data_IF_291085469984
#
_entry.id   IF_291085469984
#
_cell.length_a   1.000
_cell.length_b   1.000
_cell.length_c   1.000
_cell.angle_alpha   90.00
_cell.angle_beta   90.00
_cell.angle_gamma   90.00
#
_symmetry.space_group_name_H-M   'P 1'
#
loop_
_entity.id
_entity.type
_entity.pdbx_description
1 polymer ?
#
# COMPACT_ATOMS: atom_id res chain seq x y z
N UNK A 1 0.64 -41.41 5.74
CA UNK A 1 -0.42 -40.53 5.36
C UNK A 1 -0.83 -41.10 3.63
N UNK A 2 -1.91 -41.79 4.09
CA UNK A 2 -2.82 -41.81 2.66
C UNK A 2 -3.36 -40.90 1.79
N UNK A 3 -3.09 -40.99 0.89
CA UNK A 3 -3.37 -40.46 -0.46
C UNK A 3 -4.58 -40.11 -0.56
N UNK A 4 -5.22 -40.88 -0.14
CA UNK A 4 -6.99 -40.71 0.22
C UNK A 4 -7.29 -39.25 0.92
N UNK A 5 -6.38 -38.48 1.38
CA UNK A 5 -6.91 -37.30 1.95
C UNK A 5 -6.37 -35.91 0.80
N UNK A 6 -6.01 -36.54 -0.41
CA UNK A 6 -5.35 -35.99 -1.65
C UNK A 6 -6.83 -36.08 -2.86
N UNK A 7 -8.38 -36.52 -2.02
CA UNK A 7 -9.27 -36.60 -3.10
C UNK A 7 -9.03 -35.46 -3.93
N UNK A 8 -9.07 -34.82 -5.14
CA UNK A 8 -8.65 -33.71 -5.42
C UNK A 8 -9.27 -32.74 -5.69
N UNK A 9 -8.59 -31.43 -5.27
CA UNK A 9 -8.77 -30.28 -4.85
C UNK A 9 -10.32 -29.32 -5.83
N UNK A 10 -10.91 -30.31 -6.73
CA UNK A 10 -11.75 -29.54 -6.79
C UNK A 10 -12.96 -30.34 -6.63
N UNK A 11 -13.28 -31.14 -5.61
CA UNK A 11 -14.49 -31.24 -4.90
C UNK A 11 -14.26 -30.82 -2.66
N UNK A 12 -13.28 -29.97 -2.96
CA UNK A 12 -13.43 -29.40 -1.55
C UNK A 12 -13.44 -27.87 -1.76
N UNK A 13 -14.69 -27.55 -1.49
CA UNK A 13 -15.33 -25.86 -1.11
C UNK A 13 -14.45 -25.38 -0.60
N UNK A 14 -14.40 -24.00 -0.77
CA UNK A 14 -13.38 -23.37 0.43
C UNK A 14 -13.53 -23.32 1.74
N UNK A 15 -14.45 -23.26 1.91
CA UNK A 15 -15.14 -23.68 3.82
C UNK A 15 -14.28 -24.93 3.89
N UNK A 16 -14.17 -25.59 3.79
CA UNK A 16 -13.60 -26.95 4.00
C UNK A 16 -12.14 -27.08 4.07
N UNK A 17 -11.73 -25.95 2.95
CA UNK A 17 -10.12 -25.93 3.13
C UNK A 17 -9.77 -25.35 4.48
N UNK A 18 -10.84 -23.67 4.84
CA UNK A 18 -10.65 -22.96 5.76
C UNK A 18 -10.41 -24.01 7.07
N UNK A 19 -11.59 -25.07 7.05
CA UNK A 19 -12.07 -26.00 8.51
C UNK A 19 -10.99 -26.98 8.60
N UNK A 20 -10.06 -27.58 7.52
CA UNK A 20 -9.27 -28.06 7.56
C UNK A 20 -7.64 -27.48 7.81
N UNK A 21 -7.72 -26.38 7.68
CA UNK A 21 -6.84 -24.95 8.34
C UNK A 21 -6.90 -25.25 9.67
N UNK A 22 -8.39 -24.69 10.52
CA UNK A 22 -7.86 -24.76 11.65
C UNK A 22 -8.28 -25.70 12.59
N UNK A 23 -8.51 -27.06 12.31
CA UNK A 23 -8.18 -28.37 12.94
C UNK A 23 -6.61 -28.68 12.80
N UNK A 24 -5.86 -28.28 11.75
CA UNK A 24 -4.84 -28.28 11.75
C UNK A 24 -3.69 -27.13 12.60
N UNK A 25 -3.55 -27.79 14.04
CA UNK A 25 -3.12 -27.30 15.11
C UNK A 25 -1.40 -26.66 14.50
N UNK A 26 -0.77 -27.86 14.02
CA UNK A 26 0.89 -28.14 14.01
C UNK A 26 1.18 -26.83 12.79
N UNK A 27 0.18 -26.29 12.09
CA UNK A 27 0.72 -25.46 11.20
C UNK A 27 1.01 -24.24 12.09
N UNK A 28 -0.04 -23.87 12.89
CA UNK A 28 0.17 -22.43 13.59
C UNK A 28 1.19 -22.34 14.65
N UNK A 29 1.50 -23.21 15.12
CA UNK A 29 2.38 -23.56 16.23
C UNK A 29 3.95 -23.56 15.02
N UNK A 30 4.32 -24.00 14.13
CA UNK A 30 5.29 -24.03 13.43
C UNK A 30 5.86 -22.47 13.15
N UNK A 31 6.76 -21.74 14.14
CA UNK A 31 7.04 -20.54 13.28
C UNK A 31 7.42 -20.76 11.63
N UNK A 32 6.83 -19.94 11.32
CA UNK A 32 7.37 -19.38 10.25
C UNK A 32 8.51 -18.72 10.22
N UNK A 33 10.14 -19.49 9.68
CA UNK A 33 10.92 -18.51 10.15
C UNK A 33 10.49 -16.99 9.70
N UNK A 34 10.08 -16.24 10.28
CA UNK A 34 9.93 -15.01 9.77
C UNK A 34 11.82 -14.56 9.41
N UNK A 35 11.80 -14.20 8.11
CA UNK A 35 13.31 -13.98 7.55
C UNK A 35 12.86 -12.74 8.37
N UNK A 36 14.32 -12.64 9.29
CA UNK A 36 14.46 -11.80 9.89
C UNK A 36 15.26 -10.67 9.12
N UNK A 37 14.97 -11.15 7.69
CA UNK A 37 15.47 -9.82 6.68
C UNK A 37 14.51 -8.72 6.15
N UNK A 38 13.19 -8.87 6.94
CA UNK A 38 12.53 -7.86 6.52
C UNK A 38 12.19 -6.34 7.88
N UNK A 39 13.56 -6.32 8.20
CA UNK A 39 13.00 -5.17 9.05
C UNK A 39 11.77 -3.83 8.55
N UNK A 40 11.42 -3.52 9.59
CA UNK A 40 10.24 -1.94 9.80
C UNK A 40 10.95 -1.14 9.08
N UNK A 41 11.01 -0.68 8.42
CA UNK A 41 10.60 0.51 7.85
C UNK A 41 10.66 1.88 8.44
N UNK A 42 11.36 2.52 9.09
CA UNK A 42 11.46 4.39 9.43
C UNK A 42 10.11 5.26 8.15
N UNK A 43 9.04 5.63 8.74
CA UNK A 43 8.37 6.39 8.18
C UNK A 43 8.56 7.41 8.03
N UNK A 44 8.75 8.62 6.95
CA UNK A 44 8.60 10.69 7.40
C UNK A 44 7.16 10.50 6.55
N UNK A 45 6.15 11.45 7.63
CA UNK A 45 5.14 11.97 7.24
C UNK A 45 5.57 13.29 6.39
N UNK A 46 5.09 13.85 5.06
CA UNK A 46 5.14 15.11 4.79
C UNK A 46 3.32 15.42 5.32
N UNK A 47 3.41 16.32 5.82
CA UNK A 47 2.03 17.24 6.17
C UNK A 47 1.30 18.43 5.04
N UNK A 48 0.02 17.91 4.79
CA UNK A 48 0.13 19.01 3.74
C UNK A 48 -2.18 19.09 4.32
N UNK A 49 -2.20 20.62 4.52
CA UNK A 49 -3.88 20.55 4.74
C UNK A 49 -4.48 21.03 3.16
N UNK A 50 -3.58 20.80 2.33
CA UNK A 50 -4.62 20.95 0.82
C UNK A 50 -4.31 19.30 0.34
N UNK A 51 -3.34 18.79 0.62
CA UNK A 51 -3.48 17.88 -0.18
C UNK A 51 -4.12 16.15 0.66
N UNK A 52 -3.39 16.76 2.36
CA UNK A 52 -3.44 15.37 3.27
C UNK A 52 -2.35 14.82 3.22
N UNK A 53 -2.21 14.18 3.88
CA UNK A 53 -0.56 13.41 4.86
C UNK A 53 0.08 12.00 3.82
N UNK A 54 1.19 12.35 3.31
CA UNK A 54 1.35 11.26 2.43
C UNK A 54 2.93 10.67 3.04
N UNK A 55 3.51 9.62 3.03
CA UNK A 55 3.97 8.72 3.89
C UNK A 55 5.33 8.31 3.37
N UNK A 56 6.02 8.24 3.39
CA UNK A 56 7.95 8.34 2.57
C UNK A 56 8.35 7.22 3.33
N UNK A 57 9.13 6.27 2.85
CA UNK A 57 10.31 5.69 3.64
C UNK A 57 11.14 5.84 2.42
N UNK A 58 12.32 6.44 3.24
CA UNK A 58 13.25 7.01 2.69
C UNK A 58 14.58 6.06 2.62
N UNK A 59 15.54 5.26 1.70
CA UNK A 59 16.39 4.37 1.64
C UNK A 59 17.73 5.18 1.20
N UNK A 60 18.85 4.53 1.17
CA UNK A 60 19.75 4.89 0.35
C UNK A 60 19.98 6.02 -1.10
N UNK A 61 19.29 4.32 -1.83
CA UNK A 61 19.09 4.96 -3.25
C UNK A 61 17.74 5.26 -3.49
N UNK A 62 16.70 5.37 -3.23
CA UNK A 62 15.81 5.47 -3.46
C UNK A 62 14.08 5.79 -2.60
N UNK A 63 13.45 6.75 -2.56
CA UNK A 63 12.40 6.94 -1.66
C UNK A 63 11.14 6.67 -2.28
N UNK A 64 10.64 5.70 -1.59
CA UNK A 64 9.27 4.81 -1.92
C UNK A 64 8.01 5.83 -0.89
N UNK A 65 6.51 5.61 -1.94
CA UNK A 65 5.30 6.34 -1.00
C UNK A 65 4.78 5.28 -0.89
N UNK A 66 3.76 5.17 0.52
CA UNK A 66 2.88 4.11 0.42
C UNK A 66 1.59 4.43 -0.43
N UNK A 67 1.15 3.43 -0.98
CA UNK A 67 0.13 3.78 -1.75
C UNK A 67 -1.53 3.47 -1.62
N UNK A 68 -1.73 3.69 -0.43
CA UNK A 68 -2.84 4.13 -0.26
C UNK A 68 -2.95 5.47 -0.23
N UNK A 69 -1.83 6.29 0.47
CA UNK A 69 -2.02 7.70 0.95
C UNK A 69 -2.35 8.23 -0.66
N UNK A 70 -2.53 7.56 -1.57
CA UNK A 70 -2.61 8.59 -2.76
C UNK A 70 -3.83 8.07 -2.82
N UNK A 71 -4.69 7.46 -2.37
CA UNK A 71 -6.17 7.26 -2.28
C UNK A 71 -6.79 8.10 -2.28
N UNK A 72 -7.03 9.35 -1.49
CA UNK A 72 -7.54 10.81 -1.54
C UNK A 72 -6.80 11.44 -2.60
N UNK A 73 -5.99 11.63 -2.80
CA UNK A 73 -5.20 12.40 -3.28
C UNK A 73 -5.67 12.31 -5.10
N UNK A 74 -5.75 11.37 -5.28
CA UNK A 74 -6.02 10.61 -6.86
C UNK A 74 -7.76 11.00 -6.69
N UNK A 75 -8.34 10.63 -6.04
CA UNK A 75 -9.75 10.94 -5.55
C UNK A 75 -10.43 9.37 -6.01
N UNK A 76 -9.67 8.22 -5.52
CA UNK A 76 -10.32 6.69 -5.45
C UNK A 76 -11.57 6.46 -4.71
N UNK A 77 -12.24 5.94 -4.72
CA UNK A 77 -13.03 5.09 -3.93
C UNK A 77 -12.61 4.39 -2.17
N UNK A 78 -11.62 3.78 -3.01
CA UNK A 78 -10.85 3.04 -1.90
C UNK A 78 -9.32 2.53 -1.90
N UNK A 79 -8.77 2.23 -0.59
CA UNK A 79 -7.60 2.18 -0.80
C UNK A 79 -6.71 0.22 -1.63
N UNK A 80 -7.96 -0.55 -1.89
CA UNK A 80 -8.04 -1.41 -2.52
C UNK A 80 -7.76 -0.93 -4.27
N UNK A 81 -8.95 0.04 -4.71
CA UNK A 81 -8.61 0.60 -5.67
C UNK A 81 -7.13 1.48 -5.67
N UNK A 82 -6.70 1.68 -5.32
CA UNK A 82 -5.46 2.57 -5.42
C UNK A 82 -4.57 1.74 -5.58
N UNK A 83 -3.93 0.64 -4.78
CA UNK A 83 -3.64 -0.46 -4.93
C UNK A 83 -3.83 -0.98 -5.96
N UNK A 84 -4.42 -1.43 -6.62
CA UNK A 84 -4.93 -2.34 -7.75
C UNK A 84 -4.31 -1.65 -9.12
N UNK A 85 -4.19 0.13 -8.75
CA UNK A 85 -3.66 0.57 -10.05
C UNK A 85 -2.27 0.95 -10.05
N UNK A 86 -1.86 1.26 -8.89
CA UNK A 86 -0.49 0.75 -9.00
C UNK A 86 0.02 -0.11 -9.16
N UNK A 87 -0.24 -1.45 -8.88
CA UNK A 87 0.30 -2.62 -9.39
C UNK A 87 0.06 -3.00 -10.21
N UNK A 88 -0.95 -2.77 -11.35
CA UNK A 88 -1.13 -2.96 -12.43
C UNK A 88 -0.47 -2.09 -13.40
N UNK A 89 0.20 -0.88 -12.88
CA UNK A 89 0.51 0.16 -14.17
C UNK A 89 2.09 0.37 -13.68
N UNK A 90 2.38 0.41 -12.54
CA UNK A 90 3.98 0.64 -11.85
C UNK A 90 4.42 -0.11 -11.28
N UNK A 91 5.88 0.19 -10.69
CA UNK A 91 6.67 -0.82 -9.75
C UNK A 91 6.40 -0.48 -8.67
N UNK A 92 5.67 -1.81 -7.62
CA UNK A 92 5.39 -1.72 -6.22
C UNK A 92 6.30 -3.11 -5.61
N UNK A 93 6.16 -2.85 -4.56
CA UNK A 93 7.11 -3.22 -3.39
C UNK A 93 6.33 -3.20 -2.44
N UNK A 94 6.75 -4.41 -1.15
CA UNK A 94 5.81 -4.26 0.19
C UNK A 94 7.08 -3.44 0.91
N UNK A 95 6.63 -2.87 2.51
CA UNK A 95 7.56 -2.96 3.43
C UNK A 95 6.69 -3.10 4.32
N UNK A 96 7.85 -3.17 5.51
CA UNK A 96 6.46 -3.30 7.18
C UNK A 96 6.64 -1.89 7.62
N UNK A 97 6.00 -1.69 8.25
CA UNK A 97 5.89 -0.33 8.42
C UNK A 97 5.16 -0.72 10.10
N UNK A 98 5.33 0.16 10.99
CA UNK A 98 4.68 0.23 11.85
C UNK A 98 3.43 1.56 12.34
N UNK A 99 2.16 0.87 12.65
CA UNK A 99 1.15 1.88 12.93
C UNK A 99 0.84 1.96 14.12
N UNK A 100 0.49 3.04 14.73
CA UNK A 100 0.15 3.55 15.76
C UNK A 100 -2.19 3.27 15.44
N UNK A 101 -2.13 2.73 16.72
CA UNK A 101 -3.93 2.41 16.84
C UNK A 101 -4.42 3.08 18.25
N UNK A 102 -5.29 3.56 18.42
CA UNK A 102 -6.07 3.31 19.54
C UNK A 102 -7.05 2.38 20.22
N UNK A 103 -6.79 1.33 21.11
CA UNK A 103 -7.39 0.38 21.84
C UNK A 103 -8.32 0.81 23.30
N UNK A 104 -9.26 0.88 23.18
CA UNK A 104 -9.71 1.16 24.39
C UNK A 104 -9.23 2.43 25.27
N UNK A 105 -8.64 3.48 24.70
CA UNK A 105 -8.27 4.87 25.26
C UNK A 105 -6.92 4.70 25.24
N UNK A 106 -6.04 2.94 24.80
CA UNK A 106 -4.46 2.76 24.88
C UNK A 106 -3.91 3.17 23.72
N UNK A 107 -2.80 3.65 23.55
CA UNK A 107 -1.84 3.22 22.49
C UNK A 107 -1.36 1.85 22.48
N UNK A 108 -1.50 1.56 21.16
CA UNK A 108 -0.89 0.19 20.86
C UNK A 108 -0.50 0.59 19.38
N UNK A 109 0.86 -0.45 19.23
CA UNK A 109 1.72 -0.32 17.96
C UNK A 109 1.44 -1.85 17.14
N UNK A 110 1.25 -1.66 16.02
CA UNK A 110 1.11 -2.93 15.76
C UNK A 110 2.18 -2.87 13.86
N UNK A 111 2.67 -4.14 13.74
CA UNK A 111 3.72 -4.00 12.19
C UNK A 111 2.90 -4.80 11.75
N UNK A 112 2.38 -3.67 9.98
CA UNK A 112 1.85 -3.94 8.77
C UNK A 112 2.81 -3.83 8.05
N UNK A 113 2.56 -4.79 6.90
CA UNK A 113 2.70 -4.71 5.33
C UNK A 113 1.96 -3.94 5.03
N UNK A 114 2.92 -3.11 3.67
CA UNK A 114 2.17 -1.93 2.80
C UNK A 114 2.42 -2.37 1.50
N UNK A 115 1.97 -1.71 0.58
CA UNK A 115 2.81 -1.83 -0.58
C UNK A 115 3.04 -0.56 -0.98
N UNK A 116 4.00 -0.19 -1.89
CA UNK A 116 4.98 0.93 -1.90
C UNK A 116 5.28 0.87 -3.14
N UNK A 117 5.59 2.29 -3.78
CA UNK A 117 6.11 2.46 -5.14
C UNK A 117 6.99 3.40 -5.51
N UNK A 118 8.01 3.35 -5.76
CA UNK A 118 8.87 4.48 -5.95
C UNK A 118 8.29 5.97 -5.84
N UNK A 119 8.88 7.03 -5.56
CA UNK A 119 8.78 8.46 -5.56
C UNK A 119 8.65 8.80 -7.10
N UNK A 120 9.73 8.18 -8.25
CA UNK A 120 9.16 8.70 -9.10
C UNK A 120 8.03 8.26 -10.37
N UNK A 121 7.72 7.12 -9.75
CA UNK A 121 6.92 6.23 -10.30
C UNK A 121 5.35 6.39 -9.69
N UNK A 122 5.46 7.06 -8.66
CA UNK A 122 4.24 7.94 -7.95
C UNK A 122 3.91 9.48 -9.13
N UNK A 123 5.10 9.60 -9.27
CA UNK A 123 4.83 11.47 -9.97
C UNK A 123 4.38 10.63 -11.11
N UNK A 124 4.70 10.03 -11.96
CA UNK A 124 3.68 9.41 -13.09
C UNK A 124 3.07 9.13 -12.90
N UNK A 125 2.40 8.60 -12.35
CA UNK A 125 0.71 7.99 -12.23
C UNK A 125 -0.01 9.45 -11.61
N UNK A 126 0.84 10.32 -11.20
CA UNK A 126 -0.25 11.97 -11.16
C UNK A 126 0.27 12.26 -12.04
N UNK A 127 0.74 12.63 -12.89
CA UNK A 127 1.01 13.31 -14.61
C UNK A 127 0.06 11.96 -15.54
N UNK A 128 -0.11 10.99 -15.81
CA UNK A 128 -0.85 9.98 -16.21
C UNK A 128 -2.29 9.70 -15.80
N UNK A 129 -2.33 9.90 -14.76
CA UNK A 129 -3.59 9.09 -14.46
C UNK A 129 -4.93 9.07 -15.65
N UNK A 130 -5.41 10.04 -16.26
CA UNK A 130 -5.88 10.82 -17.22
C UNK A 130 -5.69 9.07 -18.29
N UNK A 131 -4.79 8.85 -18.24
CA UNK A 131 -4.61 7.49 -19.14
C UNK A 131 -5.00 6.09 -18.99
N UNK A 132 -4.89 5.89 -17.51
CA UNK A 132 -5.22 4.42 -17.09
C UNK A 132 -6.50 4.46 -16.20
N UNK A 133 -7.06 5.36 -16.10
CA UNK A 133 -8.37 5.16 -15.10
C UNK A 133 -9.75 5.48 -16.25
N UNK A 134 -10.01 4.23 -15.54
CA UNK A 134 -11.20 3.70 -16.70
C UNK A 134 -12.80 3.58 -16.20
N UNK A 135 -13.51 3.10 -16.40
CA UNK A 135 -15.15 2.98 -15.85
C UNK A 135 -15.51 3.76 -15.05
N UNK A 136 -16.21 3.36 -14.00
CA UNK A 136 -16.96 4.71 -13.14
C UNK A 136 -16.27 5.52 -12.20
N UNK A 137 -14.93 4.60 -11.85
CA UNK A 137 -14.03 5.74 -11.14
C UNK A 137 -13.29 6.78 -12.18
N UNK A 138 -13.60 6.79 -13.54
CA UNK A 138 -12.68 7.78 -14.40
C UNK A 138 -13.61 9.24 -13.97
N UNK A 139 -14.93 9.56 -14.24
CA UNK A 139 -15.53 10.45 -13.99
C UNK A 139 -14.93 11.55 -12.72
N UNK A 140 -15.29 10.55 -11.77
CA UNK A 140 -14.93 11.66 -10.24
C UNK A 140 -13.24 11.53 -9.69
N UNK A 141 -12.17 10.77 -10.24
CA UNK A 141 -10.69 10.74 -10.29
C UNK A 141 -10.41 11.89 -11.35
N UNK A 142 -10.73 11.97 -12.49
CA UNK A 142 -10.42 13.06 -13.49
C UNK A 142 -11.17 14.30 -13.33
N UNK A 143 -12.43 14.52 -12.85
CA UNK A 143 -13.63 15.94 -12.24
C UNK A 143 -11.96 16.88 -10.46
N UNK A 144 -11.48 15.52 -10.21
CA UNK A 144 -10.92 16.45 -8.97
C UNK A 144 -9.00 16.49 -9.35
N UNK A 145 -8.84 15.46 -10.42
CA UNK A 145 -7.21 15.50 -10.78
C UNK A 145 -7.08 16.17 -12.10
N UNK A 146 -7.23 17.41 -11.70
CA UNK A 146 -7.17 18.82 -13.06
C UNK A 146 -5.36 18.91 -13.29
N UNK A 147 -5.24 19.46 -14.09
CA UNK A 147 -3.64 19.86 -14.76
C UNK A 147 -3.39 21.17 -13.76
N UNK A 148 -4.08 21.50 -13.42
CA UNK A 148 -3.83 22.89 -12.46
C UNK A 148 -3.08 22.05 -10.77
N UNK A 149 -4.15 21.10 -10.26
CA UNK A 149 -4.68 20.30 -9.33
C UNK A 149 -2.82 19.43 -9.21
N UNK A 150 -2.53 18.47 -10.59
CA UNK A 150 -1.64 17.56 -10.73
C UNK A 150 -0.23 19.04 -10.28
N UNK A 151 -0.12 19.82 -10.80
CA UNK A 151 1.19 20.69 -10.92
C UNK A 151 0.98 21.51 -9.58
N UNK A 152 0.18 22.22 -8.76
CA UNK A 152 0.31 22.52 -7.65
C UNK A 152 0.26 21.25 -6.53
N UNK A 153 0.25 20.12 -7.19
CA UNK A 153 0.60 18.59 -5.85
C UNK A 153 1.86 18.38 -5.86
N UNK A 154 2.42 18.89 -7.67
CA UNK A 154 3.45 18.11 -7.53
C UNK A 154 4.68 19.31 -7.36
N UNK A 155 4.39 20.59 -7.56
CA UNK A 155 5.22 21.65 -6.70
C UNK A 155 5.55 21.15 -5.32
N UNK A 156 4.47 21.54 -4.52
CA UNK A 156 4.34 21.23 -3.10
C UNK A 156 5.27 19.64 -2.98
N UNK A 157 5.28 18.57 -3.47
CA UNK A 157 6.12 17.31 -3.27
C UNK A 157 7.77 17.24 -3.36
N UNK A 158 7.74 18.65 -4.68
CA UNK A 158 8.93 18.71 -4.83
C UNK A 158 10.00 19.40 -3.86
N UNK A 159 8.84 20.39 -3.48
CA UNK A 159 9.68 21.20 -1.99
C UNK A 159 10.00 20.71 -0.97
N UNK A 160 8.86 19.46 -0.63
CA UNK A 160 9.05 19.23 0.59
C UNK A 160 9.93 17.77 0.42
N UNK A 161 10.14 17.26 -1.00
CA UNK A 161 11.25 16.30 -1.10
C UNK A 161 12.73 16.89 -0.89
N UNK A 162 12.90 17.97 -1.18
CA UNK A 162 13.64 18.77 -1.85
C UNK A 162 14.80 19.28 -0.05
N UNK A 163 13.47 19.28 1.05
CA UNK A 163 14.08 20.04 2.20
C UNK A 163 14.53 18.30 3.36
N UNK A 164 13.93 17.32 2.60
CA UNK A 164 14.54 16.14 3.27
C UNK A 164 15.82 15.86 2.94
N UNK A 165 15.79 15.71 1.25
CA UNK A 165 17.26 15.68 0.64
C UNK A 165 18.41 16.77 1.18
N UNK A 166 18.45 18.38 2.31
CA UNK A 166 18.97 18.94 2.96
C UNK A 166 19.25 18.75 4.22
N UNK A 167 18.65 18.01 5.19
CA UNK A 167 18.98 17.49 6.40
C UNK A 167 19.66 16.56 6.05
#
# INVERSE_FOLDING_TARGET
MSLQTLKPMTQCSVFDINRKRRANKDWQTKPVPVSNDLETSVVTTLVSSTFGDIRLIVEENEIYVICVDMTDILGFATSTTTTSYYRNTYRTTFRFINIEYNVQGRKAVRRQKTIVTPLEDMIESVKNIDKYVKGKNATKVLSKVTEEYKKEFLDWLSKEVECLNNK
#
